data_IF_397198587807
#
_entry.id   IF_397198587807
#
_cell.length_a   1.000
_cell.length_b   1.000
_cell.length_c   1.000
_cell.angle_alpha   90.00
_cell.angle_beta   90.00
_cell.angle_gamma   90.00
#
_symmetry.space_group_name_H-M   'P 1'
#
loop_
_entity.id
_entity.type
_entity.pdbx_description
1 polymer ?
#
# COMPACT_ATOMS: atom_id res chain seq x y z
N UNK A 1 -10.27 -14.18 -15.82
CA UNK A 1 -9.77 -13.47 -16.88
C UNK A 1 -9.84 -12.45 -15.93
N UNK A 2 -8.81 -11.82 -15.31
CA UNK A 2 -8.75 -10.52 -14.28
C UNK A 2 -9.49 -9.41 -15.14
N UNK A 3 -10.78 -8.98 -14.57
CA UNK A 3 -11.18 -7.92 -15.02
C UNK A 3 -9.83 -6.71 -15.08
N UNK A 4 -9.56 -6.05 -15.88
CA UNK A 4 -8.62 -4.54 -15.80
C UNK A 4 -9.81 -3.77 -15.36
N UNK A 5 -9.32 -3.36 -14.06
CA UNK A 5 -9.97 -2.50 -13.48
C UNK A 5 -9.25 -1.25 -14.30
N UNK A 6 -10.26 0.02 -13.96
CA UNK A 6 -9.82 1.28 -14.74
C UNK A 6 -8.77 1.79 -13.74
N UNK A 7 -7.54 2.06 -14.25
CA UNK A 7 -6.93 2.41 -13.31
C UNK A 7 -7.01 4.19 -13.51
N UNK A 8 -6.72 4.94 -12.11
CA UNK A 8 -6.82 5.94 -12.14
C UNK A 8 -5.88 7.06 -13.46
N UNK A 9 -6.42 8.15 -13.98
CA UNK A 9 -5.14 8.96 -14.94
C UNK A 9 -4.20 9.68 -13.85
N UNK A 10 -4.32 9.87 -12.64
CA UNK A 10 -3.43 10.45 -11.92
C UNK A 10 -3.65 10.30 -10.40
N UNK A 11 -2.37 9.77 -9.37
CA UNK A 11 -2.13 9.48 -8.31
C UNK A 11 -3.24 10.49 -7.71
N UNK A 12 -3.75 9.85 -6.97
CA UNK A 12 -5.47 10.84 -6.09
C UNK A 12 -4.41 10.63 -4.47
N UNK A 13 -5.29 11.70 -3.78
CA UNK A 13 -4.43 12.20 -2.41
C UNK A 13 -5.56 11.96 -1.17
N UNK A 14 -4.86 11.57 -0.14
CA UNK A 14 -6.03 11.09 0.65
C UNK A 14 -7.63 11.47 1.16
N UNK A 15 -7.57 13.04 1.24
CA UNK A 15 -8.75 14.02 1.58
C UNK A 15 -9.77 13.94 -0.14
N UNK A 16 -9.15 13.94 -0.82
CA UNK A 16 -10.11 13.32 -1.92
C UNK A 16 -10.44 11.76 -2.27
N UNK A 17 -9.94 11.19 -1.94
CA UNK A 17 -10.38 9.90 -1.80
C UNK A 17 -11.39 9.23 -0.77
N UNK A 18 -11.39 10.02 0.69
CA UNK A 18 -11.64 9.57 1.59
C UNK A 18 -13.33 9.18 1.58
N UNK A 19 -13.85 10.48 0.77
CA UNK A 19 -15.28 10.39 0.96
C UNK A 19 -15.58 8.78 0.11
N UNK A 20 -15.11 8.53 -0.79
CA UNK A 20 -15.32 7.42 -2.04
C UNK A 20 -15.42 6.41 -0.73
N UNK A 21 -14.09 5.96 0.14
CA UNK A 21 -13.65 4.88 0.69
C UNK A 21 -14.97 4.95 2.00
N UNK A 22 -15.56 6.03 2.56
CA UNK A 22 -16.33 6.41 3.62
C UNK A 22 -17.80 5.26 2.85
N UNK A 23 -18.25 6.03 1.97
CA UNK A 23 -19.42 6.11 0.73
C UNK A 23 -19.32 4.23 0.60
N UNK A 24 -17.91 3.98 -0.24
CA UNK A 24 -17.99 2.06 -0.44
C UNK A 24 -17.85 1.63 1.16
N UNK A 25 -17.50 1.89 2.18
CA UNK A 25 -17.50 1.26 3.34
C UNK A 25 -19.10 1.13 4.20
N UNK A 26 -19.44 2.35 3.92
CA UNK A 26 -20.87 2.47 4.53
C UNK A 26 -22.34 1.65 3.78
N UNK A 27 -21.95 1.71 2.40
CA UNK A 27 -22.31 0.37 1.75
C UNK A 27 -22.18 -0.75 1.55
N UNK A 28 -21.08 -1.19 2.27
CA UNK A 28 -21.25 -2.68 2.76
C UNK A 28 -20.92 -2.58 4.07
N UNK A 29 -21.30 -2.72 5.05
CA UNK A 29 -21.23 -2.07 6.06
C UNK A 29 -20.83 -3.59 6.98
N UNK A 30 -21.77 -4.38 6.25
CA UNK A 30 -21.88 -6.18 6.64
C UNK A 30 -19.97 -6.52 6.69
N UNK A 31 -19.49 -6.20 6.07
CA UNK A 31 -17.86 -6.74 5.37
C UNK A 31 -16.93 -5.74 5.87
N UNK A 32 -17.44 -4.44 5.89
CA UNK A 32 -16.47 -3.24 5.70
C UNK A 32 -16.83 -1.90 6.98
N UNK A 33 -15.42 -1.50 7.75
CA UNK A 33 -15.80 -0.55 8.29
C UNK A 33 -14.88 0.43 8.38
N UNK A 34 -15.32 1.63 8.16
CA UNK A 34 -14.17 2.88 7.79
C UNK A 34 -13.66 3.21 9.60
N UNK A 35 -12.58 3.68 9.83
CA UNK A 35 -12.08 4.59 10.96
C UNK A 35 -11.28 5.95 10.72
N UNK A 36 -11.51 6.33 11.42
CA UNK A 36 -10.05 7.65 11.43
C UNK A 36 -9.34 7.04 13.17
N UNK A 37 -8.28 6.68 12.57
CA UNK A 37 -7.17 5.70 13.81
C UNK A 37 -6.82 7.58 15.14
N UNK A 38 -6.67 8.52 14.16
CA UNK A 38 -6.65 10.14 15.11
C UNK A 38 -6.41 10.87 13.54
N UNK A 39 -5.24 11.55 14.60
CA UNK A 39 -4.73 12.70 13.82
C UNK A 39 -2.59 12.56 13.66
N UNK A 40 -2.56 12.70 12.24
CA UNK A 40 -1.17 12.80 12.25
C UNK A 40 -0.10 14.35 12.69
N UNK A 41 0.92 14.31 13.12
CA UNK A 41 1.53 15.32 14.01
C UNK A 41 1.26 16.71 12.99
N UNK A 42 0.98 16.92 11.73
CA UNK A 42 -0.10 17.91 11.25
C UNK A 42 -1.11 18.13 11.48
N UNK A 43 -1.85 16.86 11.93
CA UNK A 43 -3.00 17.41 12.16
C UNK A 43 -4.09 16.68 11.64
N UNK A 44 -3.70 16.23 10.04
CA UNK A 44 -4.56 15.65 8.93
C UNK A 44 -5.31 14.52 9.56
N UNK A 45 -6.18 13.48 9.19
CA UNK A 45 -7.21 12.58 10.03
C UNK A 45 -6.09 10.99 9.09
N UNK A 46 -5.75 10.37 10.24
CA UNK A 46 -4.93 8.60 9.66
C UNK A 46 -6.31 7.68 9.60
N UNK A 47 -6.28 7.87 8.33
CA UNK A 47 -7.65 6.47 8.04
C UNK A 47 -7.03 5.35 7.93
N UNK A 48 -8.14 4.43 8.50
CA UNK A 48 -7.99 2.59 8.84
C UNK A 48 -9.21 2.31 7.78
N UNK A 49 -8.74 1.14 7.37
CA UNK A 49 -10.11 0.19 6.98
C UNK A 49 -9.71 -0.97 7.27
N UNK A 50 -11.19 -1.85 7.85
CA UNK A 50 -10.88 -3.27 8.08
C UNK A 50 -12.41 -3.61 6.90
N UNK A 51 -11.77 -4.45 6.07
CA UNK A 51 -12.64 -5.56 5.47
C UNK A 51 -12.31 -7.05 5.65
N UNK A 52 -13.58 -7.66 5.12
CA UNK A 52 -13.90 -9.04 5.48
C UNK A 52 -13.76 -9.63 6.92
N UNK A 53 -14.31 -10.40 7.07
CA UNK A 53 -14.45 -11.14 8.63
C UNK A 53 -14.16 -12.85 8.55
N UNK A 54 -13.21 -12.79 7.70
CA UNK A 54 -12.58 -14.38 7.88
C UNK A 54 -11.83 -13.99 8.99
N UNK A 55 -11.05 -15.60 9.44
CA UNK A 55 -10.39 -16.16 10.73
C UNK A 55 -8.50 -15.64 10.11
N UNK A 56 -8.79 -15.15 9.00
CA UNK A 56 -6.89 -15.17 8.71
C UNK A 56 -7.09 -13.26 8.53
N UNK A 57 -5.80 -12.85 9.83
CA UNK A 57 -6.06 -11.32 9.75
C UNK A 57 -4.53 -10.83 9.27
N UNK A 58 -5.11 -10.13 8.18
CA UNK A 58 -3.56 -9.78 7.02
C UNK A 58 -3.77 -7.92 7.52
N UNK A 59 -2.11 -7.27 7.87
CA UNK A 59 -2.24 -6.26 8.37
C UNK A 59 -1.62 -5.12 6.60
N UNK A 60 -1.91 -4.70 6.19
CA UNK A 60 -1.65 -3.83 5.06
C UNK A 60 -1.38 -2.25 5.31
N UNK A 61 -0.43 -1.92 5.08
CA UNK A 61 0.22 -0.63 5.00
C UNK A 61 0.70 0.49 3.87
N UNK A 62 0.85 1.56 3.85
CA UNK A 62 1.16 2.19 2.65
C UNK A 62 1.95 3.73 2.94
N UNK A 63 2.79 4.49 2.40
CA UNK A 63 3.09 5.87 2.19
C UNK A 63 4.04 6.11 3.86
N UNK A 64 4.58 5.00 3.80
CA UNK A 64 5.41 5.44 5.38
C UNK A 64 6.40 6.44 4.55
N UNK A 65 6.76 6.10 3.54
CA UNK A 65 7.72 6.97 2.79
C UNK A 65 6.69 7.89 1.50
N UNK A 66 6.38 9.04 2.06
CA UNK A 66 5.38 10.05 1.68
C UNK A 66 5.63 10.06 -0.02
N UNK A 67 7.02 10.51 -0.58
CA UNK A 67 7.27 10.45 -1.72
C UNK A 67 6.80 9.37 -2.33
N UNK A 68 6.60 7.97 -2.08
CA UNK A 68 6.22 6.82 -2.67
C UNK A 68 4.49 7.10 -3.13
N UNK A 69 3.90 7.27 -4.14
CA UNK A 69 2.81 7.45 -4.45
C UNK A 69 1.56 6.36 -4.53
N UNK A 70 2.83 5.37 -4.71
CA UNK A 70 2.10 4.13 -5.76
C UNK A 70 1.69 3.05 -4.56
N UNK A 71 1.92 2.99 -4.03
CA UNK A 71 1.78 2.01 -2.79
C UNK A 71 0.38 2.30 -2.32
N UNK A 72 0.30 3.92 -1.72
CA UNK A 72 -1.01 4.49 -1.15
C UNK A 72 -1.89 4.28 -2.61
N UNK A 73 -1.91 4.61 -3.58
CA UNK A 73 -2.92 4.70 -4.81
C UNK A 73 -3.69 3.29 -4.51
N UNK A 74 -2.64 1.76 -4.73
CA UNK A 74 -2.88 0.41 -4.83
C UNK A 74 -3.97 0.41 -3.46
N UNK A 75 -3.72 0.50 -2.25
CA UNK A 75 -4.51 0.16 -1.39
C UNK A 75 -5.97 1.05 -1.26
N UNK A 76 -5.93 2.05 -2.24
CA UNK A 76 -6.99 2.99 -2.03
C UNK A 76 -7.83 2.47 -3.12
N UNK A 77 -7.46 1.70 -4.18
CA UNK A 77 -7.69 0.66 -5.87
C UNK A 77 -8.30 -0.11 -4.97
N UNK A 78 -7.50 -0.50 -3.97
CA UNK A 78 -7.56 -2.41 -3.69
C UNK A 78 -9.41 -2.21 -2.81
N UNK A 79 -9.64 -1.04 -1.56
CA UNK A 79 -10.28 -1.07 -1.26
C UNK A 79 -11.72 -0.68 -2.44
N UNK A 80 -11.27 0.52 -3.07
CA UNK A 80 -12.66 0.49 -3.28
C UNK A 80 -13.34 -0.36 -4.38
N UNK A 81 -12.19 -1.04 -4.94
CA UNK A 81 -12.21 -1.94 -6.38
C UNK A 81 -13.39 -3.36 -5.55
N UNK A 82 -12.36 -3.83 -4.71
CA UNK A 82 -12.74 -4.93 -3.74
C UNK A 82 -14.07 -4.85 -3.17
N UNK A 83 -14.72 -3.78 -3.05
CA UNK A 83 -16.05 -3.57 -2.22
C UNK A 83 -16.63 -3.39 -3.39
N UNK A 84 -16.63 -2.81 -4.31
CA UNK A 84 -17.77 -2.54 -5.73
C UNK A 84 -17.86 -4.05 -6.17
N UNK A 85 -16.71 -4.63 -6.27
CA UNK A 85 -17.24 -5.83 -7.02
C UNK A 85 -16.75 -7.52 -5.72
N UNK A 86 -17.94 -6.72 -4.46
CA UNK A 86 -17.86 -7.64 -3.08
C UNK A 86 -18.02 -9.08 -3.47
N UNK A 87 -19.05 -9.45 -4.43
CA UNK A 87 -19.42 -10.66 -4.92
C UNK A 87 -18.42 -11.70 -5.50
N UNK A 88 -17.54 -11.21 -6.49
CA UNK A 88 -16.15 -11.95 -6.98
C UNK A 88 -15.25 -11.78 -6.13
N UNK A 89 -15.05 -11.20 -5.25
CA UNK A 89 -14.10 -11.70 -4.07
C UNK A 89 -14.38 -12.23 -2.65
N UNK A 90 -16.11 -12.65 -2.81
CA UNK A 90 -16.75 -13.27 -1.72
C UNK A 90 -15.97 -14.22 -1.01
N UNK A 91 -15.08 -15.52 -1.25
CA UNK A 91 -14.30 -16.64 -0.80
C UNK A 91 -12.99 -15.48 -0.54
N UNK A 92 -12.70 -14.40 -0.89
CA UNK A 92 -10.89 -13.48 -0.16
C UNK A 92 -12.05 -13.11 0.92
N UNK A 93 -12.96 -12.13 1.27
CA UNK A 93 -13.53 -11.40 2.23
C UNK A 93 -13.86 -12.40 3.00
N UNK A 94 -14.39 -13.59 3.05
CA UNK A 94 -15.11 -14.93 4.05
C UNK A 94 -13.46 -15.62 4.72
N UNK A 95 -12.29 -15.69 3.92
CA UNK A 95 -11.50 -16.25 4.76
C UNK A 95 -10.73 -15.40 5.23
N UNK A 96 -10.03 -13.94 4.82
CA UNK A 96 -9.17 -13.14 5.08
C UNK A 96 -10.05 -11.71 5.75
N UNK A 97 -9.41 -11.11 6.60
CA UNK A 97 -9.77 -9.93 7.77
C UNK A 97 -8.69 -9.39 7.17
N UNK A 98 -8.68 -7.84 6.14
CA UNK A 98 -7.94 -7.19 6.15
C UNK A 98 -7.83 -5.57 7.00
N UNK A 99 -6.81 -5.17 7.59
CA UNK A 99 -6.78 -4.04 8.23
C UNK A 99 -5.56 -2.66 7.69
N UNK A 100 -6.23 -2.07 6.76
CA UNK A 100 -5.54 -1.16 5.85
C UNK A 100 -5.50 0.06 6.23
N UNK A 101 -4.27 0.83 6.27
CA UNK A 101 -4.11 1.90 6.25
C UNK A 101 -3.34 2.16 4.75
N UNK A 102 -4.41 2.61 4.11
CA UNK A 102 -4.30 3.45 2.63
C UNK A 102 -2.99 4.45 2.25
N UNK A 103 -3.37 4.91 3.81
CA UNK A 103 -1.66 6.25 3.79
C UNK A 103 -0.99 6.56 5.05
N UNK A 104 -0.09 6.07 5.77
CA UNK A 104 -0.21 5.93 6.90
C UNK A 104 0.63 7.86 7.73
N UNK A 105 1.46 8.42 6.19
CA UNK A 105 1.91 9.79 6.27
C UNK A 105 1.13 10.80 5.67
N UNK A 106 0.18 11.39 5.67
CA UNK A 106 -0.76 12.42 5.53
C UNK A 106 -0.50 13.46 5.55
N UNK A 107 0.20 14.21 5.72
CA UNK A 107 1.46 15.56 6.04
C UNK A 107 2.40 15.24 5.00
N UNK A 108 3.27 14.25 4.73
CA UNK A 108 4.23 14.34 4.05
C UNK A 108 3.70 14.33 2.72
N UNK A 109 2.50 13.38 2.53
CA UNK A 109 1.48 13.13 1.28
C UNK A 109 1.32 14.65 0.37
N UNK A 110 1.13 15.61 1.65
CA UNK A 110 0.53 17.27 1.37
C UNK A 110 1.82 17.92 0.96
N UNK A 111 2.64 17.68 1.34
CA UNK A 111 3.75 18.06 0.87
C UNK A 111 4.50 17.84 -0.68
N UNK A 112 4.26 16.57 -1.05
CA UNK A 112 4.80 16.01 -2.03
C UNK A 112 3.73 16.37 -2.97
N UNK A 113 2.86 17.13 -2.69
CA UNK A 113 1.70 16.83 -3.76
C UNK A 113 2.07 17.71 -5.47
N UNK A 114 2.85 18.78 -4.51
CA UNK A 114 2.95 19.63 -6.14
C UNK A 114 3.55 18.78 -7.53
N UNK A 115 4.46 17.70 -6.97
CA UNK A 115 5.13 16.83 -8.21
C UNK A 115 4.21 15.69 -7.92
N UNK A 116 3.54 14.88 -7.14
CA UNK A 116 2.74 13.87 -7.50
C UNK A 116 1.43 14.25 -8.52
N UNK A 117 1.02 15.33 -9.06
CA UNK A 117 -0.45 15.98 -9.64
C UNK A 117 0.48 16.24 -11.07
N UNK A 118 1.27 15.99 -11.07
CA UNK A 118 2.27 16.74 -12.12
C UNK A 118 3.13 15.91 -12.72
N UNK A 119 3.17 13.99 -12.24
CA UNK A 119 3.82 13.03 -12.84
C UNK A 119 3.51 12.45 -14.33
N UNK A 120 3.87 12.05 -15.37
CA UNK A 120 5.61 12.30 -15.12
C UNK A 120 6.71 12.92 -15.17
N UNK A 121 5.86 14.37 -14.55
CA UNK A 121 7.26 15.84 -14.95
C UNK A 121 8.46 15.30 -14.03
N UNK A 122 9.61 15.41 -14.54
CA UNK A 122 11.05 14.82 -13.76
C UNK A 122 11.60 16.06 -13.38
N UNK A 123 11.00 17.17 -13.76
CA UNK A 123 11.56 18.46 -13.23
C UNK A 123 10.37 18.97 -11.94
N UNK A 124 9.96 18.88 -12.57
CA UNK A 124 8.67 19.16 -10.85
C UNK A 124 9.25 18.20 -9.72
N UNK A 125 9.16 16.48 -9.87
CA UNK A 125 9.94 15.61 -9.20
C UNK A 125 11.15 16.57 -8.84
N UNK A 126 12.03 17.10 -9.04
CA UNK A 126 13.23 16.87 -8.78
C UNK A 126 13.14 18.11 -7.35
N UNK A 127 12.50 19.21 -8.23
CA UNK A 127 12.35 20.35 -7.29
C UNK A 127 11.32 20.80 -6.36
N UNK A 128 10.39 19.62 -6.19
CA UNK A 128 9.48 19.47 -4.72
C UNK A 128 9.41 18.52 -4.11
N UNK A 129 10.00 17.07 -4.60
CA UNK A 129 10.48 15.96 -3.36
C UNK A 129 10.45 16.11 -2.26
N UNK A 130 10.14 15.70 -1.41
CA UNK A 130 10.04 15.97 -0.03
C UNK A 130 10.08 14.41 0.53
N UNK A 131 11.09 13.71 1.45
CA UNK A 131 11.76 13.08 2.22
C UNK A 131 11.53 13.17 3.44
N UNK A 132 10.89 12.39 4.70
CA UNK A 132 11.79 13.03 5.95
C UNK A 132 13.15 12.31 6.18
N UNK A 133 13.60 13.01 7.04
CA UNK A 133 14.91 12.73 7.36
C UNK A 133 15.12 11.88 8.41
N UNK A 134 16.18 10.93 8.45
CA UNK A 134 16.60 10.42 9.19
C UNK A 134 16.62 10.82 10.31
N UNK A 135 15.81 9.35 11.61
CA UNK A 135 15.38 9.82 12.33
C UNK A 135 13.69 10.58 12.60
N UNK A 136 13.02 10.69 11.58
CA UNK A 136 11.41 10.55 11.28
C UNK A 136 10.84 10.15 10.04
N UNK A 137 12.06 8.76 10.18
CA UNK A 137 11.19 8.16 9.00
C UNK A 137 10.17 7.21 9.65
N UNK A 138 8.98 7.15 9.22
CA UNK A 138 7.57 6.38 9.22
C UNK A 138 8.18 5.13 9.97
N UNK A 139 8.64 4.66 8.64
CA UNK A 139 8.86 2.96 8.71
C UNK A 139 10.03 2.46 9.55
N UNK A 140 10.11 3.20 10.38
CA UNK A 140 11.33 2.70 11.50
C UNK A 140 11.41 3.19 12.86
N UNK A 141 9.97 4.09 13.03
CA UNK A 141 9.24 4.56 14.05
C UNK A 141 8.31 3.96 15.23
N UNK A 142 7.98 2.46 14.42
CA UNK A 142 7.55 1.85 15.22
C UNK A 142 8.16 1.57 16.41
N UNK A 143 7.12 1.24 17.94
CA UNK A 143 5.97 1.31 18.21
C UNK A 143 5.18 2.40 18.11
N UNK A 144 5.76 3.81 18.73
CA UNK A 144 5.52 5.13 19.07
C UNK A 144 6.59 6.36 18.80
N UNK A 145 7.44 6.57 17.76
CA UNK A 145 8.07 7.37 17.31
C UNK A 145 7.71 8.78 17.12
N UNK A 146 6.62 8.57 16.28
CA UNK A 146 5.29 9.57 15.72
C UNK A 146 4.32 9.30 16.13
N UNK A 147 3.14 10.07 16.06
CA UNK A 147 1.72 10.00 16.23
C UNK A 147 1.53 9.13 15.46
N UNK A 148 1.96 8.70 14.57
CA UNK A 148 0.95 7.89 13.36
C UNK A 148 1.29 6.80 13.56
N UNK A 149 2.50 6.29 13.81
CA UNK A 149 3.01 4.97 14.23
C UNK A 149 2.41 4.62 16.08
N UNK A 150 2.36 5.36 16.75
CA UNK A 150 1.11 5.26 17.37
C UNK A 150 0.40 4.34 17.13
N UNK A 151 -0.48 5.36 16.34
CA UNK A 151 -1.99 4.99 15.75
C UNK A 151 -2.35 3.41 15.44
N UNK A 152 -1.46 3.32 14.28
CA UNK A 152 -1.47 2.68 13.80
C UNK A 152 -0.71 0.92 14.68
N UNK A 153 0.21 0.97 15.66
CA UNK A 153 0.44 0.16 17.22
C UNK A 153 -1.15 -0.42 17.74
N UNK A 154 -2.03 0.93 17.92
CA UNK A 154 -2.91 0.96 18.90
C UNK A 154 -4.15 -0.02 18.06
N UNK A 155 -4.37 0.26 16.45
CA UNK A 155 -5.36 -0.20 16.53
C UNK A 155 -4.25 -1.90 15.78
N UNK A 156 -3.07 -1.84 15.67
CA UNK A 156 -2.64 -3.22 15.20
C UNK A 156 -2.29 -4.16 16.64
N UNK A 157 -2.87 -3.24 18.07
CA UNK A 157 -2.83 -4.25 19.15
C UNK A 157 -4.28 -5.08 19.52
N UNK A 158 -5.55 -4.27 18.30
CA UNK A 158 -6.68 -4.34 18.57
C UNK A 158 -6.93 -5.79 17.46
N UNK A 159 -6.51 -5.80 16.48
CA UNK A 159 -6.66 -6.74 15.39
C UNK A 159 -5.58 -7.97 15.30
N UNK A 160 -4.38 -7.88 16.19
CA UNK A 160 -3.81 -8.72 16.03
C UNK A 160 -4.22 -10.15 16.83
N UNK A 161 -2.99 -11.13 16.95
CA UNK A 161 -1.83 -11.44 16.03
C UNK A 161 -2.17 -11.19 14.25
N UNK A 162 -1.71 -11.21 13.50
CA UNK A 162 -1.67 -11.17 12.12
C UNK A 162 -1.00 -12.34 11.52
N UNK A 163 -1.53 -13.05 10.70
CA UNK A 163 -1.07 -13.81 9.49
C UNK A 163 -0.01 -13.37 8.54
N UNK A 164 -0.20 -12.44 8.37
CA UNK A 164 0.67 -11.49 7.03
C UNK A 164 0.89 -10.05 7.34
N UNK A 165 1.80 -9.13 7.51
CA UNK A 165 1.78 -7.82 7.15
C UNK A 165 2.72 -7.62 5.80
N UNK A 166 2.33 -6.62 5.47
CA UNK A 166 2.33 -6.21 3.79
C UNK A 166 2.58 -4.46 4.25
N UNK A 167 3.85 -3.79 3.94
CA UNK A 167 3.93 -3.04 3.94
C UNK A 167 4.00 -2.57 2.15
N UNK A 168 3.53 -1.49 1.44
CA UNK A 168 3.77 -1.33 0.23
C UNK A 168 4.57 0.07 -0.22
N UNK A 169 5.61 -0.11 -1.11
CA UNK A 169 6.23 0.97 -1.21
C UNK A 169 6.19 1.28 -3.05
N UNK A 170 6.92 2.44 -3.03
CA UNK A 170 7.30 2.78 -4.00
C UNK A 170 8.63 3.21 -4.67
N UNK A 171 9.10 2.79 -5.71
CA UNK A 171 10.25 3.45 -6.46
C UNK A 171 9.93 4.57 -7.52
N UNK A 172 10.82 5.97 -7.36
CA UNK A 172 10.40 7.18 -8.52
C UNK A 172 10.70 6.49 -9.89
N UNK A 173 11.97 5.77 -9.84
CA UNK A 173 13.06 5.39 -11.43
C UNK A 173 13.14 4.00 -11.26
N UNK A 174 12.79 2.98 -12.05
CA UNK A 174 13.48 1.90 -12.51
C UNK A 174 13.63 1.46 -13.67
N UNK A 175 14.61 1.10 -13.66
CA UNK A 175 14.93 0.46 -15.89
C UNK A 175 14.80 -0.90 -15.68
N UNK A 176 13.45 -1.43 -15.27
CA UNK A 176 12.53 -2.04 -15.42
C UNK A 176 12.04 -3.04 -13.81
N UNK A 177 12.01 -4.28 -14.11
CA UNK A 177 11.19 -5.38 -12.81
C UNK A 177 12.27 -6.05 -12.15
N UNK A 178 12.57 -6.09 -10.95
CA UNK A 178 13.40 -6.67 -9.56
C UNK A 178 12.22 -7.21 -8.92
N UNK A 179 12.93 -8.09 -8.38
CA UNK A 179 12.25 -9.36 -7.15
C UNK A 179 13.63 -9.10 -6.33
N UNK A 180 13.21 -8.88 -4.95
CA UNK A 180 14.16 -9.34 -4.07
C UNK A 180 13.51 -10.44 -3.10
N UNK A 181 13.63 -11.51 -2.86
CA UNK A 181 13.22 -12.65 -1.95
C UNK A 181 13.99 -13.16 -0.95
N UNK A 182 13.18 -13.04 0.61
CA UNK A 182 14.68 -14.00 1.51
C UNK A 182 14.44 -15.31 1.02
N UNK A 183 15.49 -15.89 1.61
CA UNK A 183 16.07 -17.38 1.09
C UNK A 183 15.06 -18.45 1.78
N UNK A 184 14.37 -17.79 2.43
CA UNK A 184 13.55 -18.83 3.06
C UNK A 184 12.45 -18.91 2.65
N UNK A 185 11.83 -18.02 1.71
CA UNK A 185 10.28 -17.91 1.20
C UNK A 185 10.32 -18.15 -0.42
N UNK A 186 11.86 -18.52 -1.10
CA UNK A 186 11.99 -18.72 -2.16
C UNK A 186 10.63 -19.80 -2.64
N UNK A 187 10.88 -20.68 -2.20
CA UNK A 187 9.78 -21.93 -2.32
C UNK A 187 8.38 -21.37 -2.07
N UNK A 188 8.28 -20.49 -0.91
CA UNK A 188 6.85 -20.01 -0.36
C UNK A 188 6.36 -19.19 -1.30
N UNK A 189 7.16 -18.83 -2.56
CA UNK A 189 6.35 -17.88 -3.27
C UNK A 189 6.72 -17.86 -4.61
N UNK A 190 6.65 -18.92 -4.75
CA UNK A 190 6.90 -19.65 -6.65
C UNK A 190 5.97 -19.45 -7.34
N UNK A 191 4.86 -19.45 -6.85
CA UNK A 191 3.49 -18.93 -7.66
C UNK A 191 3.36 -17.29 -7.82
N UNK A 192 3.92 -16.71 -6.97
CA UNK A 192 4.14 -14.90 -6.87
C UNK A 192 4.99 -14.58 -8.07
N UNK A 193 6.24 -15.37 -7.86
CA UNK A 193 7.60 -15.16 -8.61
C UNK A 193 7.35 -15.24 -9.95
N UNK A 194 6.29 -16.18 -10.71
CA UNK A 194 6.16 -16.67 -11.93
C UNK A 194 5.09 -15.60 -12.64
N UNK A 195 3.92 -15.51 -11.87
CA UNK A 195 3.50 -14.43 -12.13
C UNK A 195 4.12 -13.21 -12.41
N UNK A 196 4.76 -12.94 -11.35
CA UNK A 196 5.63 -11.35 -11.57
C UNK A 196 6.27 -11.56 -12.89
N UNK A 197 7.08 -12.53 -13.15
CA UNK A 197 7.35 -12.94 -14.55
C UNK A 197 7.01 -12.62 -15.99
N UNK A 198 6.04 -13.44 -15.59
CA UNK A 198 4.65 -13.45 -16.64
C UNK A 198 4.11 -11.92 -17.49
N UNK A 199 3.99 -11.25 -15.78
CA UNK A 199 3.42 -10.02 -15.90
C UNK A 199 4.35 -8.79 -16.44
N UNK A 200 6.23 -8.70 -16.34
CA UNK A 200 7.17 -7.99 -16.52
C UNK A 200 7.73 -8.48 -18.29
N UNK A 201 7.56 -9.28 -18.24
CA UNK A 201 7.41 -9.61 -20.04
C UNK A 201 6.00 -9.00 -20.59
N UNK A 202 5.16 -9.53 -20.17
CA UNK A 202 3.55 -8.78 -21.08
C UNK A 202 3.97 -7.40 -20.77
N UNK A 203 4.42 -6.70 -20.25
CA UNK A 203 4.68 -5.32 -20.03
C UNK A 203 5.96 -4.71 -20.81
N UNK A 204 7.09 -5.81 -21.30
CA UNK A 204 8.28 -5.57 -21.79
C UNK A 204 9.50 -5.04 -20.93
N UNK A 205 9.40 -5.29 -19.61
CA UNK A 205 10.01 -4.43 -18.57
C UNK A 205 11.27 -5.45 -18.53
N UNK A 206 12.82 -5.11 -18.80
CA UNK A 206 13.89 -5.78 -18.50
C UNK A 206 13.31 -6.43 -17.31
N UNK A 207 14.38 -8.03 -17.05
CA UNK A 207 14.27 -7.90 -15.45
C UNK A 207 16.02 -8.12 -15.12
N UNK A 208 15.92 -7.18 -13.94
CA UNK A 208 16.96 -7.19 -13.58
C UNK A 208 17.36 -8.17 -12.30
N UNK A 209 18.04 -9.34 -12.93
CA UNK A 209 18.44 -10.30 -11.82
C UNK A 209 19.79 -10.71 -11.65
N UNK A 210 20.28 -9.93 -10.75
CA UNK A 210 21.86 -9.54 -10.41
C UNK A 210 21.58 -10.79 -9.31
N UNK A 211 22.76 -11.73 -9.97
CA UNK A 211 23.16 -12.87 -9.05
C UNK A 211 24.03 -12.28 -8.05
N UNK A 212 23.55 -12.34 -6.84
CA UNK A 212 24.78 -11.77 -5.92
C UNK A 212 25.54 -12.40 -4.91
N UNK A 213 25.53 -13.54 -5.70
CA UNK A 213 26.13 -14.85 -4.81
C UNK A 213 25.64 -15.42 -3.94
N UNK A 214 24.51 -16.29 -4.43
CA UNK A 214 23.43 -16.76 -3.45
C UNK A 214 22.21 -16.52 -2.54
N UNK A 215 22.05 -15.01 -3.08
CA UNK A 215 20.90 -14.48 -3.40
C UNK A 215 20.09 -14.17 -4.79
N UNK A 216 19.30 -15.61 -5.61
CA UNK A 216 18.94 -15.70 -6.87
C UNK A 216 17.71 -14.93 -6.58
N UNK A 217 17.06 -13.88 -7.45
CA UNK A 217 15.84 -13.37 -7.92
C UNK A 217 14.95 -13.88 -8.71
N UNK A 218 15.64 -14.87 -9.16
CA UNK A 218 14.90 -15.60 -10.73
C UNK A 218 15.75 -16.49 -11.17
N UNK A 219 14.99 -18.14 -10.91
CA UNK A 219 15.90 -19.09 -11.69
C UNK A 219 15.28 -18.87 -13.54
#
# INVERSE_FOLDING_TARGET
>A
MLKRFKLPENFRESDAVRDEIKQSCAANSDIAEYRVAGKSEGGRPVDVVILGNGAKTVSLIAGSHSDEPVGPETLRMFICEILRHREAFADILADFRFVIFPHINPDGEAKNQSWIRKWPDVSEFIHHVFREQPGQDIEFGYPEMRSENRLATEIWREFGPFDLHISLHGMAFSEGAMLLIDRNWIERTDRIQQKFVLLANELGLRRHDHDRGGEKGFD
#
